data_IF_613937316153
#
_entry.id   IF_613937316153
#
_cell.length_a   1.000
_cell.length_b   1.000
_cell.length_c   1.000
_cell.angle_alpha   90.00
_cell.angle_beta   90.00
_cell.angle_gamma   90.00
#
_symmetry.space_group_name_H-M   'P 1'
#
loop_
_entity.id
_entity.type
_entity.pdbx_description
1 polymer ?
#
# COMPACT_ATOMS: atom_id res chain seq x y z
N UNK A 1 0.40 17.54 3.44
CA UNK A 1 1.16 16.09 3.44
C UNK A 1 0.28 15.01 3.99
N UNK A 2 -0.13 14.71 5.31
CA UNK A 2 -0.30 13.97 6.29
C UNK A 2 -1.91 13.40 6.08
N UNK A 3 -2.73 14.77 5.80
CA UNK A 3 -4.50 14.30 5.35
C UNK A 3 -4.13 13.63 4.04
N UNK A 4 -3.15 13.82 2.79
CA UNK A 4 -3.39 13.42 1.49
C UNK A 4 -2.83 11.71 1.62
N UNK A 5 -1.68 11.95 2.58
CA UNK A 5 -1.19 10.26 2.86
C UNK A 5 -2.01 9.18 3.39
N UNK A 6 -2.86 10.07 4.16
CA UNK A 6 -4.32 8.79 4.62
C UNK A 6 -5.44 8.69 3.68
N UNK A 7 -5.41 9.58 3.06
CA UNK A 7 -6.46 9.78 2.00
C UNK A 7 -6.44 8.69 1.04
N UNK A 8 -5.16 8.76 0.22
CA UNK A 8 -4.22 7.96 -0.78
C UNK A 8 -3.80 5.88 -0.07
N UNK A 9 -3.48 6.52 1.36
CA UNK A 9 -3.18 5.20 2.54
C UNK A 9 -4.69 4.32 1.96
N UNK A 10 -6.18 5.11 2.31
CA UNK A 10 -7.42 3.89 2.33
C UNK A 10 -7.45 4.09 0.60
N UNK A 11 -7.20 4.65 0.01
CA UNK A 11 -7.59 4.10 -1.69
C UNK A 11 -6.97 3.07 -1.95
N UNK A 12 -6.25 2.83 -1.11
CA UNK A 12 -4.55 1.70 -1.71
C UNK A 12 -5.25 0.36 -1.03
N UNK A 13 -5.65 0.62 0.33
CA UNK A 13 -6.02 -0.56 1.32
C UNK A 13 -7.63 -0.69 0.03
N UNK A 14 -8.61 -0.07 0.00
CA UNK A 14 -9.86 -0.37 -0.84
C UNK A 14 -9.65 -0.93 -1.89
N UNK A 15 -8.75 -1.09 -2.98
CA UNK A 15 -8.31 -2.03 -4.05
C UNK A 15 -7.81 -3.27 -3.56
N UNK A 16 -7.23 -3.62 -2.82
CA UNK A 16 -6.32 -4.59 -2.18
C UNK A 16 -7.56 -5.09 -1.50
N UNK A 17 -8.52 -4.92 -0.73
CA UNK A 17 -9.24 -5.42 -0.17
C UNK A 17 -10.10 -5.97 -1.15
N UNK A 18 -10.47 -5.43 -2.27
CA UNK A 18 -11.43 -5.93 -3.45
C UNK A 18 -10.50 -7.14 -3.83
N UNK A 19 -9.12 -7.00 -4.02
CA UNK A 19 -8.57 -8.18 -4.70
C UNK A 19 -8.79 -9.48 -3.57
N UNK A 20 -8.74 -9.14 -2.84
CA UNK A 20 -8.27 -10.44 -1.12
C UNK A 20 -9.80 -11.08 -1.19
N UNK A 21 -10.79 -10.02 -1.86
CA UNK A 21 -12.30 -10.28 -1.71
C UNK A 21 -12.34 -11.74 -2.81
N UNK A 22 -12.29 -10.64 -3.87
CA UNK A 22 -12.26 -12.37 -4.88
C UNK A 22 -11.72 -12.74 -5.29
N UNK A 23 -10.02 -13.21 -4.48
CA UNK A 23 -9.70 -14.58 -4.60
C UNK A 23 -10.33 -14.77 -3.53
N UNK A 24 -11.06 -14.90 -2.40
CA UNK A 24 -11.27 -15.66 -1.26
C UNK A 24 -13.09 -16.21 -1.66
N UNK A 25 -13.63 -15.28 -2.74
CA UNK A 25 -15.03 -15.94 -3.27
C UNK A 25 -14.78 -16.60 -4.66
N UNK A 26 -13.41 -17.06 -5.14
CA UNK A 26 -13.57 -17.81 -5.96
C UNK A 26 -13.93 -16.86 -7.31
N UNK A 27 -14.07 -15.63 -7.33
CA UNK A 27 -14.53 -14.64 -8.67
C UNK A 27 -14.25 -15.00 -9.87
N UNK A 28 -14.55 -14.83 -10.92
CA UNK A 28 -13.98 -14.65 -12.21
C UNK A 28 -12.91 -14.12 -12.69
N UNK A 29 -13.32 -12.31 -12.02
CA UNK A 29 -12.56 -11.19 -12.18
C UNK A 29 -11.09 -10.87 -10.98
N UNK A 30 -10.86 -12.04 -10.72
CA UNK A 30 -9.56 -12.11 -9.71
C UNK A 30 -8.08 -11.55 -10.60
N UNK A 31 -8.19 -11.63 -11.76
CA UNK A 31 -7.03 -11.03 -12.61
C UNK A 31 -6.90 -9.41 -12.95
N UNK A 32 -8.82 -9.22 -12.79
CA UNK A 32 -8.65 -7.65 -13.02
C UNK A 32 -8.39 -7.12 -11.74
N UNK A 33 -8.81 -8.02 -10.24
CA UNK A 33 -8.65 -7.25 -9.58
C UNK A 33 -7.48 -6.94 -8.98
N UNK A 34 -6.46 -7.89 -9.06
CA UNK A 34 -5.07 -7.59 -9.09
C UNK A 34 -4.40 -6.82 -9.77
N UNK A 35 -4.91 -6.40 -11.21
CA UNK A 35 -4.29 -5.43 -11.49
C UNK A 35 -4.53 -4.39 -11.14
N UNK A 36 -5.56 -3.75 -10.75
CA UNK A 36 -6.23 -3.37 -10.02
C UNK A 36 -5.66 -2.76 -8.94
N UNK A 37 -5.44 -3.60 -7.73
CA UNK A 37 -4.46 -3.50 -6.76
C UNK A 37 -3.11 -2.82 -6.93
N UNK A 38 -2.78 -3.51 -7.68
CA UNK A 38 -0.93 -3.24 -8.18
C UNK A 38 -1.25 -1.71 -8.83
N UNK A 39 -2.25 -1.94 -9.69
CA UNK A 39 -1.95 0.01 -9.94
C UNK A 39 -1.98 0.75 -9.30
N UNK A 40 -2.91 0.57 -8.38
CA UNK A 40 -3.25 1.76 -7.19
C UNK A 40 -1.97 1.73 -6.07
N UNK A 41 -1.52 0.58 -6.11
CA UNK A 41 0.02 0.14 -4.84
C UNK A 41 0.96 0.99 -5.73
N UNK A 42 1.27 0.98 -6.93
CA UNK A 42 2.75 1.69 -7.45
C UNK A 42 2.37 3.50 -7.80
N UNK A 43 1.01 3.37 -7.83
CA UNK A 43 0.61 5.11 -8.18
C UNK A 43 0.77 5.86 -6.79
N UNK A 44 0.22 5.28 -5.40
CA UNK A 44 0.35 5.25 -4.18
C UNK A 44 1.73 5.84 -4.09
N UNK A 45 2.59 4.25 -4.19
CA UNK A 45 3.99 4.56 -4.17
C UNK A 45 4.56 5.61 -4.80
N UNK A 46 4.43 5.77 -5.66
CA UNK A 46 4.71 6.89 -6.99
C UNK A 46 4.82 8.66 -6.13
N UNK A 47 3.43 8.49 -5.83
CA UNK A 47 3.16 9.96 -4.84
C UNK A 47 4.03 9.91 -3.90
N UNK A 48 4.27 8.87 -2.65
CA UNK A 48 5.14 8.79 -1.76
C UNK A 48 6.45 9.10 -2.14
N UNK A 49 7.60 9.02 -3.26
CA UNK A 49 8.58 9.20 -3.44
C UNK A 49 8.69 10.55 -4.10
N UNK A 50 7.19 11.33 -4.64
CA UNK A 50 7.04 12.79 -5.59
C UNK A 50 7.33 13.57 -3.85
N UNK A 51 6.84 13.61 -3.03
CA UNK A 51 6.80 14.40 -1.72
C UNK A 51 7.71 14.27 -0.87
N UNK A 52 8.05 12.96 -0.58
CA UNK A 52 9.24 12.46 0.44
C UNK A 52 10.38 13.75 0.59
N UNK A 53 10.89 14.43 -0.30
CA UNK A 53 12.11 15.43 0.07
C UNK A 53 11.58 16.50 0.60
N UNK A 54 10.00 16.77 0.28
CA UNK A 54 9.84 17.95 1.43
C UNK A 54 9.71 17.71 2.86
N UNK A 55 9.34 16.69 2.92
CA UNK A 55 9.07 15.94 4.75
C UNK A 55 10.21 16.17 5.62
N UNK A 56 9.93 16.24 6.97
CA UNK A 56 11.20 15.92 8.25
C UNK A 56 11.53 14.53 7.43
N UNK A 57 13.31 14.76 8.68
CA UNK A 57 13.59 13.42 7.65
C UNK A 57 12.88 11.83 8.58
N UNK A 58 12.34 12.23 9.62
CA UNK A 58 11.86 10.70 10.28
C UNK A 58 10.50 10.33 8.85
N UNK A 59 9.47 11.43 8.28
CA UNK A 59 8.69 11.08 7.78
C UNK A 59 8.80 11.01 5.98
N UNK A 60 9.84 11.37 6.11
CA UNK A 60 10.67 10.92 4.90
C UNK A 60 11.00 9.95 4.71
N UNK A 61 11.56 8.82 5.54
CA UNK A 61 12.11 7.85 5.65
C UNK A 61 11.10 6.92 5.74
N UNK A 62 9.92 7.16 6.95
CA UNK A 62 8.35 6.30 6.79
C UNK A 62 7.56 6.37 5.11
N UNK A 63 7.90 7.30 4.64
CA UNK A 63 7.36 7.40 3.12
C UNK A 63 7.99 6.56 2.23
N UNK A 64 9.47 6.84 1.73
CA UNK A 64 10.37 5.88 1.78
C UNK A 64 10.13 4.60 1.69
N UNK A 65 9.75 3.96 3.05
CA UNK A 65 9.91 2.57 3.37
C UNK A 65 8.52 2.36 2.82
N UNK A 66 6.59 2.85 3.02
CA UNK A 66 5.65 2.84 2.69
C UNK A 66 5.75 2.48 1.17
N UNK A 67 6.58 3.63 0.35
CA UNK A 67 6.57 3.28 -0.85
C UNK A 67 7.38 2.12 -1.71
N UNK A 68 8.56 1.85 -1.24
CA UNK A 68 9.31 0.25 -1.16
C UNK A 68 8.21 -0.92 -0.80
N UNK A 69 7.59 -1.09 0.43
CA UNK A 69 6.73 -1.80 0.42
C UNK A 69 5.70 -1.93 -0.51
N UNK A 70 5.03 -0.82 -1.05
CA UNK A 70 3.90 -1.09 -1.96
C UNK A 70 4.33 -1.51 -3.30
N UNK A 71 5.54 -1.33 -3.69
CA UNK A 71 6.13 -1.83 -5.26
C UNK A 71 6.48 -2.73 -4.95
N UNK A 72 6.51 -3.86 -3.60
CA UNK A 72 6.87 -5.21 -3.63
C UNK A 72 5.29 -5.74 -3.81
N UNK A 73 4.35 -5.37 -2.91
CA UNK A 73 2.95 -5.61 -2.58
C UNK A 73 2.47 -5.92 -4.10
N UNK A 74 2.76 -4.59 -5.22
CA UNK A 74 2.00 -5.12 -6.46
C UNK A 74 3.18 -6.57 -7.51
N UNK A 75 3.93 -6.39 -6.89
CA UNK A 75 4.71 -7.67 -7.87
C UNK A 75 4.04 -8.95 -7.37
N UNK A 76 3.88 -8.61 -5.97
CA UNK A 76 3.39 -10.18 -5.06
C UNK A 76 1.79 -9.96 -5.28
N UNK A 77 1.19 -9.27 -5.81
CA UNK A 77 -0.37 -9.41 -6.41
C UNK A 77 -0.34 -9.84 -7.70
N UNK A 78 0.81 -9.36 -8.81
CA UNK A 78 0.27 -9.78 -10.17
C UNK A 78 1.39 -11.31 -10.37
N UNK A 79 2.16 -11.88 -9.55
CA UNK A 79 2.43 -13.17 -9.39
C UNK A 79 1.14 -13.79 -9.15
N UNK A 80 2.04 -15.29 -9.17
CA UNK A 80 1.36 -16.38 -8.35
C UNK A 80 1.45 -16.82 -7.16
N UNK A 81 0.75 -16.68 -5.76
CA UNK A 81 1.52 -16.16 -4.47
C UNK A 81 0.33 -17.01 -3.50
N UNK A 82 1.08 -17.00 -2.17
CA UNK A 82 0.11 -17.68 -0.76
C UNK A 82 -0.40 -16.66 0.08
N UNK A 83 -1.49 -17.23 0.02
CA UNK A 83 -2.18 -15.97 1.15
C UNK A 83 -1.40 -15.95 2.27
N UNK A 84 -0.14 -16.43 3.10
CA UNK A 84 0.78 -15.95 3.62
C UNK A 84 1.75 -15.08 3.28
N UNK A 85 1.94 -14.99 1.83
CA UNK A 85 2.94 -13.76 0.95
C UNK A 85 1.69 -12.70 1.08
N UNK A 86 0.71 -12.48 0.92
CA UNK A 86 -0.44 -11.36 0.75
C UNK A 86 -0.36 -11.09 2.34
N UNK A 87 -0.51 -11.73 3.32
CA UNK A 87 -0.91 -11.54 5.07
C UNK A 87 0.55 -10.94 5.41
N UNK A 88 1.69 -11.50 4.90
CA UNK A 88 3.17 -10.98 5.64
C UNK A 88 3.16 -9.01 4.45
N UNK A 89 2.70 -8.96 3.31
CA UNK A 89 2.78 -7.73 3.07
C UNK A 89 1.58 -7.05 3.82
N UNK A 90 0.41 -7.15 4.21
CA UNK A 90 -0.37 -6.29 4.27
C UNK A 90 0.32 -6.12 6.16
N UNK A 91 0.46 -6.92 6.64
CA UNK A 91 0.93 -6.25 7.58
C UNK A 91 1.77 -4.92 8.17
N UNK A 92 3.16 -5.76 7.16
CA UNK A 92 4.03 -4.69 6.95
C UNK A 92 3.51 -3.32 6.44
N UNK A 93 2.97 -3.24 5.48
CA UNK A 93 2.06 -1.87 5.34
C UNK A 93 1.35 -1.22 6.00
N UNK A 94 0.40 -1.95 6.70
CA UNK A 94 -0.05 -1.73 8.08
C UNK A 94 0.60 -0.96 9.13
N UNK A 95 1.44 -2.02 9.76
CA UNK A 95 2.34 -1.23 10.38
C UNK A 95 3.19 0.21 9.84
N UNK A 96 3.57 0.23 8.85
CA UNK A 96 4.38 1.46 8.54
C UNK A 96 3.02 2.60 8.11
N UNK A 97 1.92 2.39 8.07
CA UNK A 97 1.04 3.36 7.88
C UNK A 97 0.71 4.26 9.14
N UNK A 98 0.72 3.30 10.22
CA UNK A 98 0.20 3.36 11.70
C UNK A 98 1.46 4.12 11.97
N UNK A 99 3.03 3.80 11.80
CA UNK A 99 3.99 4.88 12.23
C UNK A 99 3.89 5.78 11.63
N UNK A 100 3.71 6.52 10.45
CA UNK A 100 3.56 7.64 9.43
C UNK A 100 1.92 8.33 10.27
N UNK A 101 0.83 7.63 10.80
CA UNK A 101 -0.19 8.32 11.09
C UNK A 101 -0.12 9.02 12.58
N UNK A 102 1.30 7.80 13.58
CA UNK A 102 1.68 8.36 14.90
C UNK A 102 2.16 9.27 14.96
N UNK A 103 3.03 9.79 13.71
CA UNK A 103 3.96 10.70 13.03
C UNK A 103 3.20 12.27 13.25
N UNK A 104 2.80 11.76 12.13
CA UNK A 104 1.39 12.87 11.36
C UNK A 104 0.88 13.79 12.57
N UNK A 105 0.39 12.67 13.47
CA UNK A 105 -0.20 13.05 14.94
C UNK A 105 0.73 13.72 16.79
N UNK A 106 1.75 13.23 16.14
CA UNK A 106 2.82 14.33 16.65
C UNK A 106 3.51 15.44 16.49
N UNK A 107 3.27 16.01 15.21
CA UNK A 107 3.92 17.31 14.80
C UNK A 107 2.87 18.70 14.86
#
# INVERSE_FOLDING_TARGET
>A
MCEEAVSRSKNDVVAFNAYVDAGNHGETDLRAEAGAAASSARDTASWFDSVSSELPAQLSGLFDELAANLRSSAVVIESDHSADEINSISDASNSIRKSIFDECGSL
#
